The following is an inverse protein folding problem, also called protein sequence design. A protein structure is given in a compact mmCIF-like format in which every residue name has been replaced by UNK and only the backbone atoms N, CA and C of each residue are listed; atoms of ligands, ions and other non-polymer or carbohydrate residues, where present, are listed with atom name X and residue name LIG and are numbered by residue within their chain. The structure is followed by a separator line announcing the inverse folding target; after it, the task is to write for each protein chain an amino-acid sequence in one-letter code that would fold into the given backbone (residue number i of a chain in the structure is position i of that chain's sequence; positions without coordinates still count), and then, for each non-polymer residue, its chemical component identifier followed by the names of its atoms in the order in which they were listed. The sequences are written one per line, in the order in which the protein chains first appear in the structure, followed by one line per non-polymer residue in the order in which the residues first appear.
data_IF_128279129641
#
_entry.id   IF_128279129641
#
_cell.length_a   1.000
_cell.length_b   1.000
_cell.length_c   1.000
_cell.angle_alpha   90.00
_cell.angle_beta   90.00
_cell.angle_gamma   90.00
#
_symmetry.space_group_name_H-M   'P 1'
#
loop_
_entity.id
_entity.type
_entity.pdbx_description
1 polymer ?
#
# COMPACT_ATOMS: atom_id res chain seq x y z
N UNK A 1 77.38 0.43 -8.79
CA UNK A 1 76.59 -0.79 -8.85
C UNK A 1 75.33 -0.99 -9.31
N UNK A 2 75.29 -0.86 -10.51
CA UNK A 2 73.77 -1.56 -11.51
C UNK A 2 73.05 -2.69 -10.87
N UNK A 3 71.97 -2.47 -10.07
CA UNK A 3 71.40 -4.08 -9.81
C UNK A 3 71.21 -4.22 -11.46
N UNK A 4 71.29 -5.23 -11.80
CA UNK A 4 71.05 -5.99 -13.14
C UNK A 4 69.73 -6.80 -12.73
N UNK A 5 68.68 -6.29 -13.50
CA UNK A 5 67.07 -6.78 -13.91
C UNK A 5 67.06 -8.46 -13.22
N UNK A 6 66.95 -9.12 -11.99
CA UNK A 6 67.02 -10.48 -12.01
C UNK A 6 65.64 -11.19 -12.34
N UNK A 7 64.85 -10.21 -12.89
CA UNK A 7 63.36 -11.39 -13.87
C UNK A 7 63.46 -11.94 -14.45
N UNK A 8 63.05 -13.31 -14.39
CA UNK A 8 63.78 -14.40 -15.86
C UNK A 8 61.94 -13.82 -16.33
N UNK A 9 62.30 -13.84 -18.30
CA UNK A 9 61.55 -13.43 -18.75
C UNK A 9 59.95 -13.97 -18.69
N UNK A 10 59.55 -14.75 -18.40
CA UNK A 10 58.66 -15.44 -17.92
C UNK A 10 58.13 -15.03 -17.02
N UNK A 11 58.48 -14.61 -16.00
CA UNK A 11 57.68 -13.83 -14.74
C UNK A 11 57.37 -12.80 -15.14
N UNK A 12 57.63 -11.75 -16.03
CA UNK A 12 57.22 -10.67 -16.85
C UNK A 12 55.52 -10.91 -17.62
N UNK A 13 55.69 -12.04 -18.16
CA UNK A 13 54.74 -12.59 -18.77
C UNK A 13 53.36 -13.06 -17.76
N UNK A 14 53.74 -13.55 -16.69
CA UNK A 14 53.18 -14.50 -15.32
C UNK A 14 52.55 -13.08 -14.54
N UNK A 15 53.53 -11.59 -14.43
CA UNK A 15 52.78 -10.41 -13.86
C UNK A 15 52.22 -9.97 -14.81
N UNK A 16 52.18 -10.31 -16.16
CA UNK A 16 51.09 -9.14 -16.36
C UNK A 16 49.61 -10.28 -16.82
N UNK A 17 49.66 -11.91 -16.88
CA UNK A 17 48.62 -12.41 -16.95
C UNK A 17 47.85 -12.25 -15.47
N UNK A 18 48.67 -12.20 -14.51
CA UNK A 18 48.16 -11.98 -13.12
C UNK A 18 47.17 -10.76 -13.45
N UNK A 19 47.22 -9.67 -13.64
CA UNK A 19 47.42 -8.33 -13.68
C UNK A 19 45.89 -8.08 -14.38
N UNK A 20 45.88 -8.37 -15.39
CA UNK A 20 44.95 -8.82 -16.32
C UNK A 20 43.80 -9.46 -15.76
N UNK A 21 44.15 -10.71 -15.57
CA UNK A 21 43.22 -11.77 -14.45
C UNK A 21 42.32 -10.71 -13.12
N UNK A 22 43.49 -9.76 -12.73
CA UNK A 22 43.11 -8.54 -11.33
C UNK A 22 42.07 -7.83 -11.97
N UNK A 23 42.58 -7.33 -12.90
CA UNK A 23 42.01 -6.39 -13.33
C UNK A 23 39.96 -6.32 -14.06
N UNK A 24 40.25 -7.57 -14.61
CA UNK A 24 38.98 -8.64 -15.06
C UNK A 24 37.46 -8.74 -14.07
N UNK A 25 38.71 -9.10 -13.39
CA UNK A 25 37.90 -9.59 -11.16
C UNK A 25 36.95 -7.89 -11.35
N UNK A 26 38.19 -7.46 -10.99
CA UNK A 26 37.49 -5.55 -10.41
C UNK A 26 36.58 -4.66 -11.63
N UNK A 27 37.09 -4.64 -12.41
CA UNK A 27 36.36 -4.05 -13.23
C UNK A 27 35.57 -4.30 -14.52
N UNK A 28 35.72 -5.60 -15.00
CA UNK A 28 34.59 -6.60 -15.48
C UNK A 28 33.99 -7.41 -14.91
N UNK A 29 34.22 -8.69 -14.27
CA UNK A 29 32.75 -9.14 -13.76
C UNK A 29 32.54 -9.36 -12.33
N UNK A 30 33.76 -8.30 -11.79
CA UNK A 30 32.73 -7.83 -10.45
C UNK A 30 31.97 -6.25 -10.52
N UNK A 31 32.36 -5.87 -11.39
CA UNK A 31 31.45 -4.60 -12.01
C UNK A 31 30.15 -4.94 -12.44
N UNK A 32 30.02 -5.67 -13.47
CA UNK A 32 29.10 -6.54 -13.75
C UNK A 32 27.85 -7.21 -12.73
N UNK A 33 28.60 -7.40 -11.35
CA UNK A 33 27.69 -8.26 -10.58
C UNK A 33 27.15 -7.01 -9.47
N UNK A 34 27.67 -6.37 -9.10
CA UNK A 34 27.74 -4.89 -8.39
C UNK A 34 26.50 -4.43 -9.34
N UNK A 35 26.49 -3.93 -10.44
CA UNK A 35 25.04 -3.70 -11.44
C UNK A 35 23.87 -4.90 -11.53
N UNK A 36 24.04 -5.65 -11.41
CA UNK A 36 22.93 -6.88 -10.69
C UNK A 36 22.29 -6.66 -9.78
N UNK A 37 23.57 -6.73 -9.01
CA UNK A 37 22.82 -6.56 -7.38
C UNK A 37 22.24 -5.52 -7.46
N UNK A 38 22.43 -4.34 -8.00
CA UNK A 38 21.57 -3.08 -7.77
C UNK A 38 20.61 -2.70 -8.71
N UNK A 39 20.49 -3.33 -9.94
CA UNK A 39 19.08 -3.66 -11.10
C UNK A 39 18.26 -4.49 -9.61
N UNK A 40 18.54 -5.52 -9.33
CA UNK A 40 18.04 -6.37 -7.87
C UNK A 40 17.30 -5.80 -6.90
N UNK A 41 18.41 -4.26 -6.51
CA UNK A 41 18.11 -3.98 -5.32
C UNK A 41 16.93 -2.83 -5.49
N UNK A 42 16.98 -1.92 -6.64
CA UNK A 42 15.78 -1.26 -6.90
C UNK A 42 14.76 -1.84 -7.71
N UNK A 43 14.32 -3.43 -8.16
CA UNK A 43 13.65 -3.89 -8.44
C UNK A 43 12.85 -4.37 -7.01
N UNK A 44 13.63 -4.63 -6.07
CA UNK A 44 12.83 -5.06 -4.67
C UNK A 44 12.49 -3.46 -4.22
N UNK A 45 13.02 -2.32 -4.31
CA UNK A 45 12.50 -1.47 -4.20
C UNK A 45 11.04 -1.28 -4.54
N UNK A 46 11.38 -1.10 -5.86
CA UNK A 46 9.59 -0.83 -6.57
C UNK A 46 8.48 -1.81 -6.35
N UNK A 47 9.35 -3.25 -6.51
CA UNK A 47 7.89 -4.29 -5.88
C UNK A 47 7.30 -3.95 -4.43
N UNK A 48 7.96 -3.30 -3.34
CA UNK A 48 7.70 -2.72 -2.41
C UNK A 48 6.87 -1.26 -2.55
N UNK A 49 7.34 -0.58 -3.36
CA UNK A 49 6.61 0.51 -3.79
C UNK A 49 5.10 0.33 -4.19
N UNK A 50 4.95 -1.12 -5.09
CA UNK A 50 3.70 -1.39 -6.14
C UNK A 50 2.80 -2.49 -4.70
N UNK A 51 3.53 -2.87 -3.62
CA UNK A 51 2.67 -3.35 -2.45
C UNK A 51 1.80 -2.06 -1.57
N UNK A 52 2.59 -1.23 -1.84
CA UNK A 52 1.72 -0.18 -0.80
C UNK A 52 0.36 0.01 -1.40
N UNK A 53 -0.72 -0.06 -0.22
CA UNK A 53 -2.23 0.08 -0.82
C UNK A 53 -2.35 1.83 -1.37
N UNK A 54 -2.60 1.32 -2.92
CA UNK A 54 -2.95 2.67 -3.52
C UNK A 54 -4.32 3.20 -2.91
N UNK A 55 -4.18 4.55 -3.23
CA UNK A 55 -5.15 5.35 -3.12
C UNK A 55 -6.39 5.67 -4.47
N UNK A 56 -7.33 4.93 -4.36
CA UNK A 56 -8.30 4.53 -5.36
C UNK A 56 -9.39 6.03 -5.65
N UNK A 57 -9.53 6.84 -6.61
CA UNK A 57 -10.38 7.61 -6.52
C UNK A 57 -11.50 7.03 -6.54
N UNK A 58 -12.87 7.56 -5.68
CA UNK A 58 -14.27 7.02 -5.87
C UNK A 58 -14.91 6.92 -6.95
N UNK A 59 -14.70 8.34 -7.68
CA UNK A 59 -15.02 8.47 -9.28
C UNK A 59 -14.84 7.49 -10.32
N UNK A 60 -13.38 6.68 -9.87
CA UNK A 60 -12.90 5.53 -10.96
C UNK A 60 -13.85 4.20 -10.38
N UNK A 61 -13.32 3.94 -9.02
CA UNK A 61 -14.31 2.39 -8.68
C UNK A 61 -14.34 2.90 -7.41
N UNK A 62 -15.95 1.79 -7.01
CA UNK A 62 -15.97 1.81 -5.63
C UNK A 62 -15.82 0.31 -4.75
N UNK A 63 -15.56 0.31 -3.41
CA UNK A 63 -15.01 -1.01 -3.19
C UNK A 63 -15.99 -1.93 -3.39
N UNK A 64 -15.60 -3.19 -3.72
CA UNK A 64 -15.64 -5.00 -4.05
C UNK A 64 -16.25 -5.38 -2.99
N UNK A 65 -17.76 -4.78 -2.57
CA UNK A 65 -18.07 -5.55 -1.28
C UNK A 65 -19.45 -6.35 -1.92
N UNK A 66 -19.22 -7.72 -1.16
CA UNK A 66 -20.82 -8.79 -1.91
C UNK A 66 -21.38 -7.68 -1.36
N UNK A 67 -23.08 -8.20 -2.04
CA UNK A 67 -24.31 -7.54 -1.46
C UNK A 67 -24.25 -8.52 0.18
N UNK A 68 -25.06 -7.44 0.88
CA UNK A 68 -25.25 -8.01 2.67
C UNK A 68 -23.85 -7.93 3.32
N UNK A 69 -23.15 -7.62 2.77
CA UNK A 69 -21.89 -7.45 3.51
C UNK A 69 -20.91 -6.09 4.00
N UNK A 70 -20.40 -6.25 4.65
CA UNK A 70 -19.41 -4.47 5.17
C UNK A 70 -17.94 -5.04 5.25
N UNK A 71 -17.16 -3.84 5.10
CA UNK A 71 -15.58 -3.94 4.12
C UNK A 71 -15.31 -2.31 4.93
N UNK A 72 -14.29 -2.39 6.00
CA UNK A 72 -13.68 -1.16 6.56
C UNK A 72 -12.39 -1.51 5.81
N UNK A 73 -12.65 0.00 5.00
CA UNK A 73 -11.40 0.93 4.42
C UNK A 73 -11.29 1.85 4.89
N UNK A 74 -9.75 2.75 4.79
CA UNK A 74 -9.25 4.15 4.84
C UNK A 74 -10.19 4.45 3.93
N UNK A 75 -10.69 5.89 4.08
CA UNK A 75 -11.17 6.66 3.44
C UNK A 75 -10.90 8.34 3.50
N UNK A 76 -10.76 9.18 2.83
CA UNK A 76 -10.28 10.53 2.35
C UNK A 76 -11.50 11.29 1.78
N UNK A 77 -11.80 12.03 3.35
CA UNK A 77 -13.28 13.13 2.84
C UNK A 77 -12.79 14.09 2.81
N UNK A 78 -12.88 15.08 1.76
CA UNK A 78 -12.79 16.64 1.54
C UNK A 78 -14.08 16.94 2.31
N UNK A 79 -13.92 18.06 3.10
CA UNK A 79 -14.71 18.83 3.82
C UNK A 79 -15.23 20.27 3.28
N UNK A 80 -16.43 20.54 3.18
CA UNK A 80 -16.83 21.79 2.37
C UNK A 80 -16.92 22.98 3.21
N UNK A 81 -17.10 22.69 4.67
CA UNK A 81 -16.76 24.19 5.40
C UNK A 81 -15.26 24.60 5.24
N UNK A 82 -14.20 23.62 5.21
CA UNK A 82 -13.02 24.00 5.04
C UNK A 82 -11.88 23.93 3.92
N UNK A 83 -12.48 23.35 2.97
CA UNK A 83 -11.95 23.23 1.80
C UNK A 83 -10.71 21.36 2.49
N UNK A 84 -10.22 21.26 3.50
CA UNK A 84 -9.53 20.25 3.80
C UNK A 84 -9.88 19.05 4.11
N UNK A 85 -8.68 17.80 3.28
CA UNK A 85 -8.69 16.59 3.52
C UNK A 85 -8.74 15.95 4.71
N UNK A 86 -9.62 15.10 5.11
CA UNK A 86 -9.66 14.49 6.49
C UNK A 86 -8.90 12.84 6.41
N UNK A 87 -8.37 11.86 6.47
CA UNK A 87 -8.44 10.23 6.59
C UNK A 87 -8.47 9.38 7.99
N UNK A 88 -9.04 8.70 7.62
CA UNK A 88 -9.41 8.08 8.48
C UNK A 88 -10.44 6.37 8.31
N UNK A 89 -10.44 5.73 9.40
CA UNK A 89 -11.13 4.56 8.80
C UNK A 89 -13.05 4.68 8.80
N UNK A 90 -13.31 3.82 8.02
CA UNK A 90 -14.95 4.11 7.15
C UNK A 90 -15.31 2.44 6.87
N UNK A 91 -16.80 2.23 7.28
CA UNK A 91 -17.32 0.76 6.69
C UNK A 91 -17.88 1.36 5.54
N UNK A 92 -18.23 0.78 4.17
CA UNK A 92 -18.09 0.24 3.52
C UNK A 92 -19.41 -0.70 3.04
N UNK A 93 -20.67 -0.17 3.32
CA UNK A 93 -22.14 -1.17 3.17
C UNK A 93 -22.36 -1.04 1.73
N UNK A 94 -22.49 -2.87 1.70
CA UNK A 94 -23.51 -3.14 0.25
C UNK A 94 -24.78 -3.75 0.34
N UNK A 95 -25.97 -3.21 0.52
CA UNK A 95 -27.19 -3.58 0.95
C UNK A 95 -27.30 -4.21 2.11
N UNK A 96 -26.67 -3.26 3.14
CA UNK A 96 -26.32 -4.36 4.67
C UNK A 96 -27.65 -3.81 5.15
N UNK A 97 -28.36 -4.98 5.66
CA UNK A 97 -29.30 -4.37 6.80
C UNK A 97 -29.09 -4.21 8.20
N UNK A 98 -29.58 -2.82 8.03
CA UNK A 98 -29.28 -1.50 9.45
C UNK A 98 -31.16 -2.26 10.29
N UNK A 99 -30.80 -2.46 11.54
CA UNK A 99 -31.81 -2.26 12.73
C UNK A 99 -32.10 -0.64 13.15
N UNK A 100 -33.23 -0.02 12.63
CA UNK A 100 -33.82 1.34 12.48
C UNK A 100 -35.24 1.24 13.35
N UNK A 101 -35.51 0.90 14.60
CA UNK A 101 -37.31 1.44 14.87
C UNK A 101 -37.59 2.72 14.87
N UNK A 102 -36.73 3.79 14.10
CA UNK A 102 -37.65 5.08 14.09
C UNK A 102 -37.23 5.65 12.32
N UNK A 103 -36.73 4.46 11.59
CA UNK A 103 -36.30 5.13 10.13
C UNK A 103 -37.88 5.05 9.54
N UNK A 104 -38.28 6.17 9.00
CA UNK A 104 -39.08 5.88 7.60
C UNK A 104 -39.30 4.86 6.71
N UNK A 105 -38.46 4.89 6.34
CA UNK A 105 -37.50 3.64 4.69
C UNK A 105 -37.32 2.14 5.88
N UNK A 106 -37.81 2.23 7.08
CA UNK A 106 -37.43 0.67 7.45
C UNK A 106 -38.89 -0.35 7.09
N UNK A 107 -38.41 -1.54 7.15
CA UNK A 107 -39.52 -2.40 7.25
C UNK A 107 -40.69 -2.89 8.17
N UNK A 108 -41.22 -3.71 8.45
CA UNK A 108 -41.76 -4.19 9.50
C UNK A 108 -41.28 -4.88 10.86
N UNK A 109 -40.19 -5.16 10.35
CA UNK A 109 -39.27 -5.70 11.74
C UNK A 109 -37.96 -4.37 11.68
N UNK A 110 -38.34 -3.37 11.40
CA UNK A 110 -37.32 -2.21 11.84
C UNK A 110 -35.88 -2.63 11.09
N UNK A 111 -35.80 -2.85 9.36
CA UNK A 111 -35.16 -2.98 8.98
C UNK A 111 -34.65 -2.49 7.74
N UNK A 112 -33.89 -2.26 7.37
CA UNK A 112 -33.69 -0.63 6.53
C UNK A 112 -32.23 -1.42 5.80
N UNK A 113 -32.52 -1.65 4.42
CA UNK A 113 -31.47 -1.82 3.41
C UNK A 113 -30.36 -0.75 3.15
N UNK A 114 -29.28 -0.65 3.86
CA UNK A 114 -28.59 0.83 3.15
C UNK A 114 -26.86 0.54 2.31
N UNK A 115 -27.05 1.72 1.60
CA UNK A 115 -25.83 1.41 1.07
C UNK A 115 -25.03 2.82 0.74
N UNK A 116 -23.19 2.31 1.11
CA UNK A 116 -22.40 3.64 1.20
C UNK A 116 -21.44 3.90 2.30
N UNK A 117 -21.04 4.75 2.25
CA UNK A 117 -19.82 5.06 3.70
C UNK A 117 -20.30 5.30 4.80
N UNK A 118 -20.50 4.80 6.32
CA UNK A 118 -20.97 4.91 7.28
C UNK A 118 -19.76 4.21 8.27
N UNK A 119 -19.80 5.49 9.26
CA UNK A 119 -18.71 5.21 10.77
C UNK A 119 -19.59 4.56 11.14
N UNK A 120 -18.38 3.62 11.83
CA UNK A 120 -19.09 2.76 12.82
C UNK A 120 -18.66 2.84 14.37
N UNK A 121 -19.45 3.23 15.14
CA UNK A 121 -19.10 3.34 16.72
C UNK A 121 -19.61 2.45 17.19
N UNK A 122 -18.64 1.62 18.56
CA UNK A 122 -18.62 0.80 18.89
C UNK A 122 -19.81 1.02 20.62
N UNK A 123 -20.42 0.31 20.43
CA UNK A 123 -21.51 0.29 21.22
C UNK A 123 -21.54 -1.41 22.37
N UNK A 124 -21.78 -1.11 24.07
CA UNK A 124 -22.10 -2.24 24.41
C UNK A 124 -23.33 -3.24 24.60
N UNK A 125 -24.33 -2.66 23.67
CA UNK A 125 -25.45 -3.76 23.32
C UNK A 125 -26.10 -3.84 22.76
N UNK A 126 -24.79 -3.62 21.45
CA UNK A 126 -25.28 -4.04 20.02
C UNK A 126 -23.57 -3.91 19.46
N UNK A 127 -23.74 -4.76 18.39
CA UNK A 127 -22.91 -4.99 17.11
C UNK A 127 -21.63 -3.82 16.46
N UNK A 128 -22.71 -2.31 17.12
CA UNK A 128 -22.21 -1.37 16.73
C UNK A 128 -23.33 -0.19 15.98
N UNK A 129 -23.31 0.96 16.14
CA UNK A 129 -23.89 2.25 16.05
C UNK A 129 -23.19 2.88 14.40
N UNK A 130 -24.02 2.73 13.37
CA UNK A 130 -23.78 3.12 11.58
C UNK A 130 -24.08 4.49 11.68
N UNK A 131 -23.53 5.43 11.08
CA UNK A 131 -23.31 6.78 10.84
C UNK A 131 -23.17 6.83 9.76
N UNK A 132 -24.19 7.63 8.50
CA UNK A 132 -23.88 8.14 7.33
C UNK A 132 -22.59 8.78 7.49
N UNK A 133 -21.29 8.36 7.19
CA UNK A 133 -20.38 9.62 6.84
C UNK A 133 -20.34 10.90 6.40
N UNK A 134 -21.52 11.13 5.51
CA UNK A 134 -21.53 12.51 4.98
C UNK A 134 -22.98 12.69 5.26
N UNK A 135 -23.47 13.39 5.65
CA UNK A 135 -24.97 14.18 6.16
C UNK A 135 -25.27 15.13 4.36
N UNK A 136 -26.64 14.69 4.52
CA UNK A 136 -27.32 14.84 3.13
C UNK A 136 -27.29 16.49 3.13
N UNK A 137 -26.11 17.47 3.05
CA UNK A 137 -26.64 18.44 1.93
C UNK A 137 -25.23 19.52 3.00
N UNK A 138 -24.71 18.55 3.63
CA UNK A 138 -23.29 18.65 4.25
C UNK A 138 -22.11 19.57 2.84
N UNK A 139 -22.25 19.10 1.97
CA UNK A 139 -21.22 19.31 1.19
C UNK A 139 -20.25 18.46 0.50
N UNK A 140 -19.73 17.64 2.19
CA UNK A 140 -18.44 16.99 1.94
C UNK A 140 -18.56 15.83 1.41
N UNK A 141 -17.38 15.37 0.33
CA UNK A 141 -17.21 14.35 0.28
C UNK A 141 -15.91 13.57 0.05
N UNK A 142 -16.77 11.72 -0.06
CA UNK A 142 -15.56 11.26 -0.25
C UNK A 142 -14.56 10.85 -1.71
N UNK A 143 -13.67 11.05 -1.37
CA UNK A 143 -12.66 11.67 -2.76
C UNK A 143 -11.97 10.46 -3.02
N UNK A 144 -11.41 9.41 -2.48
CA UNK A 144 -10.36 8.29 -2.17
C UNK A 144 -10.43 7.31 -1.32
N UNK A 145 -10.24 6.16 -1.81
CA UNK A 145 -10.22 5.02 -0.44
C UNK A 145 -9.09 4.02 -0.74
N UNK A 146 -8.66 3.54 0.08
CA UNK A 146 -7.93 2.84 -0.03
C UNK A 146 -8.17 1.31 0.82
N UNK A 147 -7.71 0.05 0.53
CA UNK A 147 -7.79 -0.99 1.62
C UNK A 147 -6.71 -1.07 2.85
N UNK A 148 -7.44 -1.38 3.87
CA UNK A 148 -6.54 -1.58 5.18
C UNK A 148 -5.46 -1.67 5.03
N UNK A 149 -4.37 -1.92 5.39
CA UNK A 149 -2.91 -2.55 5.45
C UNK A 149 -3.06 -3.97 5.75
N UNK A 150 -2.59 -4.77 5.40
CA UNK A 150 -1.76 -5.87 6.39
C UNK A 150 -1.17 -5.84 7.55
N UNK A 151 -1.43 -6.53 8.39
CA UNK A 151 -1.37 -6.19 9.64
C UNK A 151 0.35 -7.16 9.76
N UNK A 152 1.68 -6.01 10.29
CA UNK A 152 2.81 -6.60 10.49
C UNK A 152 2.79 -8.16 10.71
N UNK A 153 3.38 -8.63 10.19
CA UNK A 153 3.67 -10.14 10.57
C UNK A 153 4.64 -10.13 12.30
N UNK A 154 3.90 -10.46 13.52
CA UNK A 154 4.54 -10.51 14.70
C UNK A 154 5.19 -11.69 14.39
N UNK A 155 6.42 -10.83 14.53
CA UNK A 155 7.91 -11.97 14.67
C UNK A 155 7.56 -13.02 16.49
N UNK A 156 7.27 -14.39 16.14
CA UNK A 156 7.32 -14.75 17.59
C UNK A 156 8.39 -15.33 17.89
#
# INVERSE_FOLDING_TARGET
MSAENQNHPADLAAVEALHTSYIDIIFGTGNDRLMEFQDKAYAMGRARGQQEPQWVPVSDRLPEVPEGDEHELIVCVRRASNGQSYVFSARYLNKFPLHSDFHPDADEDGCLITTGWHDVKEHSDYDGWYSPLIEAGSGDEVTHWMPLPAAPEVQA
#
